data_IF_804665740689
#
_entry.id   IF_804665740689
#
_cell.length_a   1.000
_cell.length_b   1.000
_cell.length_c   1.000
_cell.angle_alpha   90.00
_cell.angle_beta   90.00
_cell.angle_gamma   90.00
#
_symmetry.space_group_name_H-M   'P 1'
#
loop_
_entity.id
_entity.type
_entity.pdbx_description
1 polymer ?
#
# COMPACT_ATOMS: atom_id res chain seq x y z
N UNK A 1 23.43 31.44 -11.97
CA UNK A 1 23.52 30.35 -12.34
C UNK A 1 23.06 28.87 -11.35
N UNK A 2 23.40 29.06 -9.99
CA UNK A 2 22.57 28.48 -9.10
C UNK A 2 21.51 28.10 -8.97
N UNK A 3 20.53 29.44 -8.89
CA UNK A 3 19.36 29.51 -8.77
C UNK A 3 18.17 28.45 -9.45
N UNK A 4 18.93 28.30 -11.01
CA UNK A 4 18.32 27.48 -11.96
C UNK A 4 18.27 26.13 -11.99
N UNK A 5 19.55 25.35 -11.25
CA UNK A 5 19.45 23.93 -10.57
C UNK A 5 18.65 23.49 -9.62
N UNK A 6 18.70 24.72 -8.47
CA UNK A 6 18.13 24.56 -7.35
C UNK A 6 16.53 24.61 -7.11
N UNK A 7 15.86 24.81 -7.99
CA UNK A 7 13.81 25.13 -8.51
C UNK A 7 13.48 23.60 -8.97
N UNK A 8 14.42 23.39 -10.06
CA UNK A 8 14.25 21.65 -10.51
C UNK A 8 14.33 20.34 -9.53
N UNK A 9 15.60 20.99 -8.83
CA UNK A 9 16.26 19.62 -7.83
C UNK A 9 15.16 19.61 -6.41
N UNK A 10 14.66 20.94 -6.27
CA UNK A 10 13.49 21.00 -4.47
C UNK A 10 12.48 20.36 -5.13
N UNK A 11 11.81 20.27 -6.47
CA UNK A 11 11.08 19.80 -7.33
C UNK A 11 10.73 18.74 -6.72
N UNK A 12 11.59 17.90 -7.36
CA UNK A 12 12.29 16.71 -7.77
C UNK A 12 12.53 16.05 -6.07
N UNK A 13 12.95 16.99 -4.85
CA UNK A 13 12.94 16.66 -3.79
C UNK A 13 11.42 16.35 -3.04
N UNK A 14 10.30 17.06 -3.40
CA UNK A 14 8.98 16.90 -2.83
C UNK A 14 8.43 15.96 -3.56
N UNK A 15 8.87 15.32 -5.14
CA UNK A 15 8.03 14.39 -5.66
C UNK A 15 8.52 13.40 -5.01
N UNK A 16 9.75 13.10 -4.82
CA UNK A 16 10.67 11.82 -4.07
C UNK A 16 10.12 11.36 -2.58
N UNK A 17 9.65 12.70 -1.91
CA UNK A 17 9.21 12.68 -0.76
C UNK A 17 7.67 12.26 -0.67
N UNK A 18 6.95 12.67 -1.76
CA UNK A 18 5.33 12.27 -1.70
C UNK A 18 5.50 10.55 -2.16
N UNK A 19 6.50 10.38 -2.88
CA UNK A 19 6.48 8.93 -3.37
C UNK A 19 7.02 7.97 -2.15
N UNK A 20 7.43 8.48 -1.47
CA UNK A 20 8.34 7.37 -0.47
C UNK A 20 7.08 7.20 0.88
N UNK A 21 6.47 8.79 1.21
CA UNK A 21 4.74 8.36 1.80
C UNK A 21 4.16 7.93 1.46
N UNK A 22 3.51 8.24 0.01
CA UNK A 22 3.06 7.38 -0.75
C UNK A 22 3.13 5.73 -0.82
N UNK A 23 4.19 5.45 -0.77
CA UNK A 23 4.49 3.92 -0.84
C UNK A 23 4.53 3.47 0.96
N UNK A 24 4.81 4.16 1.94
CA UNK A 24 4.49 3.82 3.33
C UNK A 24 3.06 3.42 3.67
N UNK A 25 2.34 4.82 3.11
CA UNK A 25 0.73 4.49 3.53
C UNK A 25 0.59 3.87 2.98
N UNK A 26 0.76 3.20 1.61
CA UNK A 26 -0.31 2.33 0.90
C UNK A 26 0.08 0.68 1.22
N UNK A 27 1.49 0.53 1.79
CA UNK A 27 1.82 -0.51 2.66
C UNK A 27 0.66 -0.74 4.39
N UNK A 28 0.74 0.18 4.90
CA UNK A 28 -0.06 0.64 6.05
C UNK A 28 -1.74 0.38 6.16
N UNK A 29 -1.65 0.51 5.27
CA UNK A 29 -3.44 0.65 4.50
C UNK A 29 -3.28 -0.65 4.62
N UNK A 30 -2.77 -1.23 3.23
CA UNK A 30 -3.36 -2.89 3.36
C UNK A 30 -2.70 -3.69 4.29
N UNK A 31 -1.92 -3.49 5.45
CA UNK A 31 -1.65 -4.13 6.35
C UNK A 31 -3.21 -4.00 7.29
N UNK A 32 -3.75 -2.80 7.43
CA UNK A 32 -5.19 -2.22 8.32
C UNK A 32 -6.20 -2.88 7.74
N UNK A 33 -6.44 -3.03 6.00
CA UNK A 33 -7.19 -3.66 5.81
C UNK A 33 -7.40 -5.28 5.53
N UNK A 34 -5.56 -5.73 5.85
CA UNK A 34 -5.59 -7.31 6.33
C UNK A 34 -5.89 -7.61 7.64
N UNK A 35 -5.49 -6.34 8.72
CA UNK A 35 -6.13 -6.64 10.15
C UNK A 35 -7.64 -6.65 10.13
N UNK A 36 -8.46 -5.93 10.10
CA UNK A 36 -9.69 -5.81 9.74
C UNK A 36 -10.45 -5.25 8.25
N UNK A 37 -10.87 -6.53 7.51
CA UNK A 37 -11.79 -6.27 6.15
C UNK A 37 -12.44 -5.30 6.16
N UNK A 38 -13.42 -5.60 7.06
CA UNK A 38 -14.76 -4.69 7.19
C UNK A 38 -14.15 -3.07 7.58
N UNK A 39 -13.30 -2.82 7.21
CA UNK A 39 -12.79 -1.36 7.14
C UNK A 39 -13.24 -0.58 6.24
N UNK A 40 -14.12 0.60 6.85
CA UNK A 40 -15.06 2.15 6.04
C UNK A 40 -13.86 2.22 5.35
N UNK A 41 -14.09 3.03 3.90
CA UNK A 41 -13.67 4.05 3.17
C UNK A 41 -13.24 5.17 4.21
N UNK A 42 -14.34 5.67 5.26
CA UNK A 42 -14.33 6.56 5.95
C UNK A 42 -13.02 6.87 7.15
N UNK A 43 -13.14 5.25 7.63
CA UNK A 43 -12.30 4.91 8.87
C UNK A 43 -10.46 5.17 8.62
N UNK A 44 -10.56 4.42 6.68
CA UNK A 44 -9.26 4.63 5.73
C UNK A 44 -9.38 5.88 5.63
N UNK A 45 -10.05 7.31 5.36
CA UNK A 45 -9.73 8.58 4.76
C UNK A 45 -9.27 9.20 6.75
N UNK A 46 -9.78 8.75 7.52
CA UNK A 46 -9.66 9.11 8.66
C UNK A 46 -7.93 8.63 9.71
N UNK A 47 -7.83 7.48 9.21
CA UNK A 47 -6.02 7.07 9.20
C UNK A 47 -5.46 7.94 8.38
N UNK A 48 -5.83 7.91 7.39
CA UNK A 48 -4.98 8.96 6.14
C UNK A 48 -4.37 10.27 6.50
N UNK A 49 -5.46 10.91 7.08
CA UNK A 49 -5.59 12.67 7.83
C UNK A 49 -4.68 12.62 9.12
N UNK A 50 -5.22 11.41 9.94
CA UNK A 50 -4.32 10.95 11.26
C UNK A 50 -2.87 10.90 11.38
N UNK A 51 -2.41 9.74 10.38
CA UNK A 51 -1.08 9.20 10.43
C UNK A 51 -0.12 9.74 9.32
N UNK A 52 -0.62 10.32 8.38
CA UNK A 52 -0.40 10.97 7.05
C UNK A 52 -0.68 12.18 6.77
N UNK A 53 -0.88 13.50 7.52
CA UNK A 53 -1.67 14.76 7.52
C UNK A 53 -1.18 15.52 6.20
N UNK A 54 0.18 15.11 6.07
CA UNK A 54 1.06 16.20 4.93
C UNK A 54 0.56 15.86 3.33
N UNK A 55 -0.29 14.54 3.15
CA UNK A 55 -0.47 13.97 1.56
C UNK A 55 -2.02 13.51 2.06
N UNK A 56 -2.54 13.61 2.89
CA UNK A 56 -3.84 13.40 2.77
C UNK A 56 -4.91 14.09 2.07
N UNK A 57 -4.47 15.61 1.94
CA UNK A 57 -5.82 16.39 1.09
C UNK A 57 -5.45 16.36 -0.31
N UNK A 58 -4.13 15.42 -0.88
CA UNK A 58 -4.07 15.80 -2.17
C UNK A 58 -4.04 13.98 -2.81
N UNK A 59 -4.56 13.28 -1.41
CA UNK A 59 -3.93 11.87 -1.65
C UNK A 59 -5.60 10.58 -2.26
N UNK A 60 -5.71 9.88 -2.83
CA UNK A 60 -6.53 9.13 -3.47
C UNK A 60 -6.50 8.17 -2.71
N UNK A 61 -7.04 6.74 -1.83
CA UNK A 61 -6.79 5.85 -2.07
C UNK A 61 -7.66 4.79 -2.74
N UNK A 62 -7.12 3.58 -3.71
CA UNK A 62 -8.26 2.53 -4.22
C UNK A 62 -7.75 1.26 -2.79
N UNK A 63 -8.66 0.74 -2.79
CA UNK A 63 -8.27 -0.78 -2.11
C UNK A 63 -9.03 -1.63 -3.24
N UNK A 64 -8.08 -3.00 -3.14
CA UNK A 64 -8.97 -3.97 -4.10
C UNK A 64 -8.58 -5.36 -2.88
N UNK A 65 -9.62 -5.81 -2.94
CA UNK A 65 -9.41 -7.15 -2.04
C UNK A 65 -9.73 -8.23 -3.38
N UNK A 66 -9.06 -8.88 -3.42
CA UNK A 66 -8.65 -10.31 -4.39
C UNK A 66 -9.95 -11.43 -4.08
N UNK A 67 -9.78 -12.01 -5.25
CA UNK A 67 -10.89 -13.49 -4.87
C UNK A 67 -10.39 -14.29 -4.12
N UNK A 68 -11.03 -14.90 -3.10
CA UNK A 68 -10.68 -15.91 -1.74
C UNK A 68 -10.12 -17.04 -3.37
N UNK A 69 -8.66 -17.56 -2.49
CA UNK A 69 -7.98 -18.37 -3.30
C UNK A 69 -8.06 -19.39 -2.10
N UNK A 70 -8.26 -20.93 -2.30
CA UNK A 70 -7.90 -22.23 -2.04
C UNK A 70 -6.63 -22.61 -1.79
N UNK A 71 -5.78 -22.59 -0.85
CA UNK A 71 -4.68 -23.63 -0.82
C UNK A 71 -4.31 -24.67 -0.05
N UNK A 72 -3.48 -25.56 -0.58
CA UNK A 72 -3.23 -26.62 0.59
C UNK A 72 -2.27 -26.47 1.29
N UNK A 73 -1.75 -26.60 2.66
CA UNK A 73 -0.72 -26.11 3.60
C UNK A 73 -0.94 -27.76 4.22
N UNK A 74 0.37 -27.73 4.17
CA UNK A 74 1.32 -29.32 4.96
C UNK A 74 1.31 -28.86 6.50
N UNK A 75 0.45 -29.23 7.32
CA UNK A 75 1.71 -28.91 8.84
C UNK A 75 2.79 -29.95 9.37
N UNK A 76 4.01 -30.08 9.35
CA UNK A 76 4.89 -31.17 9.90
C UNK A 76 4.73 -30.74 11.53
N UNK A 77 4.05 -32.03 12.14
CA UNK A 77 4.18 -32.01 13.81
C UNK A 77 5.07 -32.95 13.90
N UNK A 78 6.23 -32.64 14.84
CA UNK A 78 7.09 -33.68 15.93
C UNK A 78 5.99 -34.40 16.80
N UNK A 79 5.91 -35.82 16.41
CA UNK A 79 5.65 -36.90 17.56
C UNK A 79 6.69 -36.61 18.46
N UNK A 80 6.48 -36.99 19.58
CA UNK A 80 7.67 -36.85 20.69
C UNK A 80 7.31 -38.80 21.13
N UNK A 81 6.43 -39.84 21.01
CA UNK A 81 6.08 -40.85 21.51
C UNK A 81 6.82 -42.00 20.58
N UNK A 82 6.32 -40.97 19.08
CA UNK A 82 6.99 -42.20 17.58
C UNK A 82 8.12 -41.80 17.29
N UNK A 83 8.94 -40.63 17.56
CA UNK A 83 9.68 -40.17 17.40
C UNK A 83 10.03 -39.58 15.61
N UNK A 84 8.66 -39.99 15.29
CA UNK A 84 8.42 -39.42 13.72
C UNK A 84 7.89 -38.00 13.65
N UNK A 85 8.26 -37.45 12.54
CA UNK A 85 6.92 -36.22 11.91
C UNK A 85 5.81 -36.49 11.31
N UNK A 86 5.06 -36.22 11.60
CA UNK A 86 3.82 -36.31 11.40
C UNK A 86 3.06 -35.36 10.10
N UNK A 87 2.64 -35.18 9.06
CA UNK A 87 2.09 -34.09 8.01
C UNK A 87 0.47 -34.63 8.16
N UNK A 88 0.19 -33.12 8.06
CA UNK A 88 -1.53 -32.98 8.00
C UNK A 88 -1.57 -31.76 7.11
N UNK A 89 -1.82 -32.34 6.00
CA UNK A 89 -2.86 -31.64 5.23
C UNK A 89 -4.15 -30.94 5.64
N UNK A 90 -4.04 -29.21 5.37
CA UNK A 90 -4.71 -28.36 5.83
C UNK A 90 -5.14 -27.64 4.45
N UNK A 91 -6.64 -27.25 4.59
CA UNK A 91 -7.15 -26.45 3.27
C UNK A 91 -6.95 -25.19 3.74
N UNK A 92 -6.44 -23.96 3.64
CA UNK A 92 -6.55 -22.69 4.16
C UNK A 92 -7.27 -21.71 2.52
N UNK A 93 -7.53 -20.67 2.74
CA UNK A 93 -8.25 -19.56 2.25
C UNK A 93 -7.73 -18.19 2.29
N UNK A 94 -6.81 -17.83 1.12
CA UNK A 94 -6.39 -16.09 1.64
C UNK A 94 -6.80 -15.74 0.19
N UNK A 95 -6.75 -14.04 0.80
CA UNK A 95 -7.13 -12.90 -0.24
C UNK A 95 -5.88 -12.55 -0.31
N UNK A 96 -5.69 -11.84 -1.24
CA UNK A 96 -4.60 -10.88 -1.66
C UNK A 96 -5.70 -9.67 -1.63
N UNK A 97 -5.00 -8.86 -0.55
CA UNK A 97 -5.63 -7.23 -0.29
C UNK A 97 -4.00 -6.69 -1.10
N UNK A 98 -4.78 -5.79 -2.31
CA UNK A 98 -3.74 -4.40 -3.31
C UNK A 98 -4.45 -3.02 -2.72
N UNK A 99 -3.60 -2.44 -2.35
CA UNK A 99 -3.93 -1.09 -1.89
C UNK A 99 -3.15 -0.20 -3.04
N UNK A 100 -3.88 1.00 -3.89
CA UNK A 100 -2.86 2.10 -4.66
C UNK A 100 -3.10 3.59 -3.84
N UNK A 101 -2.12 4.38 -3.56
CA UNK A 101 -2.31 5.56 -3.23
C UNK A 101 -1.36 6.48 -4.40
N UNK A 102 -2.38 7.48 -5.00
CA UNK A 102 -2.11 8.54 -5.90
C UNK A 102 -1.90 9.42 -5.42
N UNK A 103 -0.86 10.52 -5.18
CA UNK A 103 -0.86 11.99 -4.69
C UNK A 103 -0.67 12.71 -6.19
N UNK A 104 -1.47 13.39 -5.90
CA UNK A 104 -1.63 15.18 -6.86
C UNK A 104 -1.43 16.28 -6.25
N UNK A 105 -0.39 16.66 -6.60
CA UNK A 105 0.20 17.92 -6.18
C UNK A 105 0.86 19.23 -6.93
N UNK A 106 0.08 20.34 -7.05
CA UNK A 106 0.75 21.59 -8.19
C UNK A 106 2.20 21.81 -7.63
N UNK A 107 3.13 21.92 -9.01
CA UNK A 107 4.41 22.74 -8.89
C UNK A 107 4.33 23.76 -7.61
N UNK A 108 5.35 24.13 -7.30
CA UNK A 108 5.45 25.30 -6.30
C UNK A 108 6.34 26.38 -6.92
N UNK A 109 7.23 25.72 -7.96
CA UNK A 109 8.34 26.70 -8.79
C UNK A 109 7.93 26.75 -9.87
N UNK A 110 8.19 28.11 -10.13
CA UNK A 110 7.66 28.85 -11.18
C UNK A 110 7.92 28.25 -12.87
N UNK A 111 9.57 27.46 -12.17
CA UNK A 111 10.42 26.72 -13.47
C UNK A 111 9.38 25.56 -13.88
N UNK A 112 9.18 24.46 -12.87
CA UNK A 112 8.26 23.58 -13.16
C UNK A 112 7.20 23.55 -13.26
N UNK A 113 6.55 24.59 -12.96
CA UNK A 113 4.91 25.00 -14.09
C UNK A 113 5.24 25.61 -15.33
N UNK A 114 6.45 26.52 -15.41
CA UNK A 114 6.79 26.62 -16.99
C UNK A 114 7.18 25.19 -17.91
N UNK A 115 8.08 24.58 -17.43
CA UNK A 115 8.52 23.23 -18.05
C UNK A 115 7.12 22.26 -18.18
N UNK A 116 5.96 22.08 -17.74
CA UNK A 116 4.83 21.38 -17.12
C UNK A 116 4.22 22.10 -18.30
N UNK A 117 3.80 23.68 -18.58
CA UNK A 117 3.40 23.86 -19.35
C UNK A 117 3.94 24.02 -20.88
N UNK A 118 4.82 23.81 -21.67
CA UNK A 118 5.40 23.62 -22.22
C UNK A 118 5.38 22.19 -22.82
N UNK A 119 5.35 20.93 -22.25
CA UNK A 119 5.25 19.64 -22.20
C UNK A 119 3.52 19.78 -22.54
N UNK A 120 2.61 20.38 -22.11
CA UNK A 120 1.15 20.21 -22.77
C UNK A 120 0.33 19.57 -20.76
N UNK A 121 1.40 20.10 -19.98
CA UNK A 121 0.97 19.43 -18.12
C UNK A 121 0.11 20.67 -17.99
N UNK A 122 -0.13 19.57 -16.43
CA UNK A 122 -1.15 20.55 -15.65
C UNK A 122 -0.78 21.60 -14.73
N UNK A 123 0.44 21.82 -15.03
CA UNK A 123 1.26 22.28 -13.57
C UNK A 123 0.96 21.68 -12.16
N UNK A 124 0.91 20.69 -12.31
CA UNK A 124 1.11 19.59 -11.56
C UNK A 124 1.84 18.25 -11.74
N UNK A 125 2.11 17.42 -10.73
CA UNK A 125 2.56 16.50 -10.75
C UNK A 125 1.66 15.28 -10.06
N UNK A 126 1.54 13.80 -9.94
CA UNK A 126 0.96 12.67 -9.77
C UNK A 126 2.20 11.65 -9.67
N UNK A 127 2.29 10.94 -8.16
CA UNK A 127 3.15 10.42 -7.61
C UNK A 127 2.30 9.00 -7.59
N UNK A 128 2.47 7.87 -7.59
CA UNK A 128 1.66 6.49 -7.31
C UNK A 128 2.41 5.71 -6.41
N UNK A 129 1.82 4.84 -5.61
CA UNK A 129 3.05 3.51 -5.05
C UNK A 129 1.74 2.42 -4.52
N UNK A 130 1.76 1.34 -4.44
CA UNK A 130 0.84 0.38 -4.49
C UNK A 130 1.84 -0.69 -2.92
N UNK A 131 0.70 -0.90 -2.36
CA UNK A 131 0.92 -1.94 -1.04
C UNK A 131 -0.11 -3.31 -0.86
N UNK A 132 0.64 -4.36 -0.98
CA UNK A 132 -0.13 -5.61 -0.83
C UNK A 132 0.02 -6.08 0.71
N UNK A 133 -0.88 -6.94 1.01
CA UNK A 133 -1.50 -7.37 2.25
C UNK A 133 -1.96 -8.99 2.06
N UNK A 134 -2.51 -9.87 3.04
CA UNK A 134 -3.01 -10.91 2.92
C UNK A 134 -3.91 -10.71 3.59
N UNK A 135 -4.89 -11.15 3.47
CA UNK A 135 -5.72 -11.84 4.69
C UNK A 135 -5.71 -13.62 4.75
N UNK A 136 -5.10 -14.04 6.10
CA UNK A 136 -5.40 -15.59 5.68
C UNK A 136 -6.65 -15.98 6.83
N UNK A 137 -7.32 -16.50 6.08
CA UNK A 137 -8.86 -16.67 6.95
C UNK A 137 -8.62 -18.74 7.12
N UNK A 138 -9.20 -18.94 8.25
CA UNK A 138 -8.80 -20.08 9.40
C UNK A 138 -8.95 -21.09 8.88
N UNK A 139 -7.83 -22.28 9.11
CA UNK A 139 -8.07 -24.32 8.70
C UNK A 139 -9.81 -24.14 9.05
N UNK A 140 -10.28 -25.03 7.91
CA UNK A 140 -11.94 -25.39 8.33
C UNK A 140 -11.66 -26.70 8.64
N UNK A 141 -10.56 -27.44 8.76
CA UNK A 141 -10.74 -28.96 8.74
C UNK A 141 -9.73 -29.39 9.37
N UNK A 142 -9.78 -29.94 10.77
CA UNK A 142 -8.72 -30.92 11.42
C UNK A 142 -8.43 -30.72 12.95
N UNK A 143 -9.09 -31.96 13.50
CA UNK A 143 -8.91 -31.36 15.09
C UNK A 143 -7.53 -31.45 15.15
N UNK A 144 -7.23 -31.18 16.33
CA UNK A 144 -5.97 -31.44 16.98
C UNK A 144 -5.85 -32.77 17.64
#
# INVERSE_FOLDING_TARGET
MLVALALPAYECGRMLSDKIIAAATATDTAGLVSADPDTSTFELERYLKEAYPMISDAATLEVMVGDSELGEYDDKVFDNESGEYRTFSRTVSSQQITTQVHVTRPFVTNAAVFLSGIGGGSGSYTVSASGIATIDATVTSGGW
#
